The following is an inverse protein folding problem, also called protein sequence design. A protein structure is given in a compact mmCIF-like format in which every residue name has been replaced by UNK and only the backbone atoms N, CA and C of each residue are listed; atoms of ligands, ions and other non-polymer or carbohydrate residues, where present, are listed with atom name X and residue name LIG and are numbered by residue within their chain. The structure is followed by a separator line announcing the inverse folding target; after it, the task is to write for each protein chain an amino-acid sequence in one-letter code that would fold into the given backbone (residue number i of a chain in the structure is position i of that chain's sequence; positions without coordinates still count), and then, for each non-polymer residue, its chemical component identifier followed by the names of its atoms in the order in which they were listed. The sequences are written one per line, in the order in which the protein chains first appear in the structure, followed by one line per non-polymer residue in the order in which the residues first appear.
data_IF_335817988886
#
_entry.id   IF_335817988886
#
_cell.length_a   1.000
_cell.length_b   1.000
_cell.length_c   1.000
_cell.angle_alpha   90.00
_cell.angle_beta   90.00
_cell.angle_gamma   90.00
#
_symmetry.space_group_name_H-M   'P 1'
#
loop_
_entity.id
_entity.type
_entity.pdbx_description
1 polymer ?
#
# COMPACT_ATOMS: atom_id res chain seq x y z
N UNK A 1 -5.89 23.17 -25.32
CA UNK A 1 -4.82 22.96 -24.26
C UNK A 1 -4.98 22.41 -23.21
N UNK A 2 -5.72 24.35 -21.98
CA UNK A 2 -5.86 24.28 -21.31
C UNK A 2 -7.04 23.29 -20.62
N UNK A 3 -7.85 23.43 -21.28
CA UNK A 3 -9.49 22.58 -21.41
C UNK A 3 -9.01 20.80 -20.45
N UNK A 4 -8.05 20.65 -21.24
CA UNK A 4 -7.61 19.08 -21.02
C UNK A 4 -6.71 19.00 -20.01
N UNK A 5 -5.91 20.41 -19.65
CA UNK A 5 -4.83 20.02 -18.43
C UNK A 5 -6.22 20.28 -16.88
N UNK A 6 -6.97 21.32 -16.72
CA UNK A 6 -8.10 21.23 -16.42
C UNK A 6 -9.22 20.35 -15.79
N UNK A 7 -9.64 19.21 -17.08
CA UNK A 7 -10.10 17.86 -16.72
C UNK A 7 -9.40 16.99 -16.20
N UNK A 8 -7.84 16.83 -16.48
CA UNK A 8 -6.61 16.20 -15.76
C UNK A 8 -6.84 16.34 -14.73
N UNK A 9 -6.83 17.70 -14.29
CA UNK A 9 -6.93 18.07 -12.58
C UNK A 9 -7.95 17.94 -11.73
N UNK A 10 -9.07 18.48 -12.45
CA UNK A 10 -10.43 17.85 -11.69
C UNK A 10 -10.36 16.15 -11.38
N UNK A 11 -10.17 15.86 -12.79
CA UNK A 11 -10.29 14.09 -12.65
C UNK A 11 -9.33 13.51 -11.13
N UNK A 12 -8.30 14.04 -11.23
CA UNK A 12 -7.03 13.57 -9.98
C UNK A 12 -8.07 14.21 -8.96
N UNK A 13 -8.64 15.48 -8.63
CA UNK A 13 -9.14 15.71 -7.35
C UNK A 13 -10.13 15.25 -6.86
N UNK A 14 -10.86 14.82 -7.63
CA UNK A 14 -12.38 13.51 -7.37
C UNK A 14 -11.74 12.53 -7.41
N UNK A 15 -10.87 12.10 -8.12
CA UNK A 15 -10.17 10.37 -6.82
C UNK A 15 -9.63 10.57 -6.12
N UNK A 16 -8.45 11.66 -5.31
CA UNK A 16 -8.23 11.71 -4.51
C UNK A 16 -9.38 11.95 -3.11
N UNK A 17 -10.37 12.99 -3.58
CA UNK A 17 -11.56 13.41 -2.62
C UNK A 17 -12.25 12.06 -2.60
N UNK A 18 -13.36 11.28 -3.44
CA UNK A 18 -13.50 10.22 -3.43
C UNK A 18 -13.05 9.16 -2.68
N UNK A 19 -11.59 9.09 -2.99
CA UNK A 19 -10.89 7.68 -1.74
C UNK A 19 -10.74 8.10 -0.55
N UNK A 20 -11.03 9.64 0.05
CA UNK A 20 -11.08 9.96 1.09
C UNK A 20 -12.29 9.47 1.98
N UNK A 21 -13.45 9.64 1.00
CA UNK A 21 -14.44 9.47 1.68
C UNK A 21 -14.90 8.32 1.84
N UNK A 22 -14.92 6.93 1.18
CA UNK A 22 -14.70 5.86 1.50
C UNK A 22 -14.17 5.21 2.55
N UNK A 23 -13.52 5.73 3.45
CA UNK A 23 -12.24 5.20 3.93
C UNK A 23 -12.84 4.69 5.49
N UNK A 24 -13.80 5.62 5.84
CA UNK A 24 -14.57 4.93 7.03
C UNK A 24 -15.09 4.16 7.49
N UNK A 25 -15.65 3.99 6.39
CA UNK A 25 -16.52 2.68 6.29
C UNK A 25 -16.21 0.65 6.32
N UNK A 26 -14.87 1.30 5.11
CA UNK A 26 -14.05 0.02 4.85
C UNK A 26 -13.10 -0.11 6.30
N UNK A 27 -12.79 0.40 6.78
CA UNK A 27 -11.71 0.50 8.10
C UNK A 27 -12.51 -0.50 9.01
N UNK A 28 -13.86 -0.65 9.36
CA UNK A 28 -14.51 -0.92 10.11
C UNK A 28 -14.62 -3.04 9.87
N UNK A 29 -15.16 -3.14 8.48
CA UNK A 29 -15.19 -4.33 8.19
C UNK A 29 -13.56 -4.90 7.87
N UNK A 30 -12.93 -4.26 7.77
CA UNK A 30 -12.02 -4.88 7.91
C UNK A 30 -11.08 -5.14 9.14
N UNK A 31 -11.08 -4.41 9.92
CA UNK A 31 -10.87 -4.74 11.42
C UNK A 31 -11.53 -6.41 11.71
N UNK A 32 -12.55 -6.73 11.63
CA UNK A 32 -13.41 -7.89 11.66
C UNK A 32 -12.87 -9.25 10.81
N UNK A 33 -12.35 -8.67 9.43
CA UNK A 33 -10.98 -9.86 8.58
C UNK A 33 -10.16 -9.84 9.11
N UNK A 34 -9.38 -9.17 9.78
CA UNK A 34 -7.84 -8.95 10.47
C UNK A 34 -8.28 -9.86 11.27
N UNK A 35 -8.88 -9.37 12.35
CA UNK A 35 -9.17 -10.54 13.40
C UNK A 35 -9.40 -11.60 13.47
N UNK A 36 -10.10 -12.68 12.29
CA UNK A 36 -10.83 -13.58 12.04
C UNK A 36 -9.22 -13.94 11.40
N UNK A 37 -8.62 -13.54 10.31
CA UNK A 37 -7.13 -14.14 9.90
C UNK A 37 -6.26 -14.28 10.96
N UNK A 38 -6.05 -13.40 12.03
CA UNK A 38 -5.00 -13.85 13.17
C UNK A 38 -5.62 -15.05 13.80
N UNK A 39 -6.72 -14.83 14.16
CA UNK A 39 -7.36 -16.72 15.13
C UNK A 39 -7.31 -17.74 14.03
N UNK A 40 -7.20 -17.76 12.61
CA UNK A 40 -7.16 -18.67 11.75
C UNK A 40 -5.43 -18.90 11.29
N UNK A 41 -4.87 -18.00 11.81
CA UNK A 41 -3.47 -18.08 11.32
C UNK A 41 -2.43 -18.24 12.92
N UNK A 42 -2.90 -18.10 14.46
CA UNK A 42 -2.83 -18.61 15.30
C UNK A 42 -2.74 -20.45 15.75
N UNK A 43 -4.00 -20.58 15.30
CA UNK A 43 -4.34 -22.13 14.89
C UNK A 43 -3.76 -23.06 13.97
N UNK A 44 -3.20 -22.78 12.72
CA UNK A 44 -2.05 -23.08 12.05
C UNK A 44 -0.52 -23.05 12.56
N UNK A 45 -0.84 -22.09 13.15
CA UNK A 45 1.08 -22.18 13.88
C UNK A 45 1.40 -22.80 15.01
N UNK A 46 0.08 -22.85 16.10
CA UNK A 46 -0.25 -23.99 16.90
C UNK A 46 -0.12 -25.50 16.34
N UNK A 47 -0.72 -25.34 15.28
CA UNK A 47 -0.77 -27.27 14.76
C UNK A 47 1.21 -27.44 13.61
N UNK A 48 1.48 -26.58 13.14
CA UNK A 48 2.79 -26.88 12.68
C UNK A 48 3.49 -26.65 13.74
N UNK A 49 3.55 -25.94 14.60
CA UNK A 49 4.60 -25.89 15.93
C UNK A 49 6.07 -25.68 15.19
N UNK A 50 7.09 -25.95 16.32
CA UNK A 50 8.41 -25.67 16.24
C UNK A 50 9.24 -24.34 15.65
N UNK A 51 8.30 -23.29 15.79
CA UNK A 51 8.47 -22.09 15.30
C UNK A 51 8.65 -21.23 16.84
N UNK A 52 9.50 -20.60 16.93
CA UNK A 52 9.11 -19.16 17.95
C UNK A 52 8.20 -18.59 18.46
N UNK A 53 7.03 -18.42 17.50
CA UNK A 53 5.80 -17.99 17.80
C UNK A 53 5.22 -18.64 18.36
N UNK A 54 4.99 -20.37 17.94
CA UNK A 54 4.79 -21.53 18.88
C UNK A 54 4.88 -21.47 20.24
N UNK A 55 6.10 -21.09 20.17
CA UNK A 55 6.23 -20.98 22.07
C UNK A 55 5.18 -19.49 22.76
N UNK A 56 5.10 -18.66 22.34
CA UNK A 56 4.75 -17.81 22.77
C UNK A 56 3.36 -18.20 23.06
N UNK A 57 3.26 -17.05 24.44
CA UNK A 57 1.76 -17.30 25.23
C UNK A 57 0.44 -17.04 23.95
N UNK A 58 -0.87 -17.60 23.92
CA UNK A 58 -1.81 -17.03 22.93
C UNK A 58 -1.75 -15.82 23.11
N UNK A 59 -1.70 -15.30 24.58
CA UNK A 59 -2.61 -13.12 24.58
C UNK A 59 -1.15 -12.73 23.67
N UNK A 60 -0.20 -12.91 23.84
CA UNK A 60 1.46 -12.13 23.33
C UNK A 60 1.60 -12.45 21.77
N UNK A 61 0.68 -13.94 21.38
CA UNK A 61 0.99 -14.05 20.00
C UNK A 61 -0.43 -13.47 19.35
N UNK A 62 -1.58 -13.20 19.79
CA UNK A 62 -2.26 -12.48 19.22
C UNK A 62 -2.56 -11.32 19.11
N UNK A 63 -1.76 -10.48 19.98
CA UNK A 63 -1.20 -9.25 20.17
C UNK A 63 -0.02 -8.83 18.90
N UNK A 64 0.75 -9.58 19.06
CA UNK A 64 1.86 -9.23 18.26
C UNK A 64 1.26 -9.44 16.41
N UNK A 65 0.62 -10.65 16.37
CA UNK A 65 -0.33 -10.89 14.76
C UNK A 65 -1.14 -10.05 14.84
N UNK A 66 -1.75 -9.37 15.83
CA UNK A 66 -2.46 -8.14 15.40
C UNK A 66 -1.87 -7.05 15.06
N UNK A 67 -1.09 -6.64 15.77
CA UNK A 67 -0.28 -5.11 15.66
C UNK A 67 0.40 -5.27 14.43
N UNK A 68 0.74 -6.62 14.34
CA UNK A 68 1.39 -6.86 12.56
C UNK A 68 0.61 -6.31 11.23
N UNK A 69 -0.37 -7.45 11.89
CA UNK A 69 -1.56 -7.06 10.64
C UNK A 69 -2.14 -5.56 10.19
N UNK A 70 -2.12 -5.07 11.34
CA UNK A 70 -2.57 -3.49 11.40
C UNK A 70 -1.54 -2.21 10.66
N UNK A 71 -0.26 -2.64 10.96
CA UNK A 71 1.01 -2.21 10.77
C UNK A 71 1.23 -2.38 9.22
N UNK A 72 0.84 -3.52 9.08
CA UNK A 72 0.85 -3.48 7.19
C UNK A 72 0.07 -3.44 6.93
N UNK A 73 -1.29 -3.12 6.89
CA UNK A 73 -2.69 -2.04 6.68
C UNK A 73 -2.10 -1.06 6.38
N UNK A 74 -1.74 -0.34 7.50
CA UNK A 74 -1.56 0.71 7.60
C UNK A 74 -0.34 1.62 6.56
N UNK A 75 1.10 1.05 6.47
CA UNK A 75 2.26 0.71 5.57
C UNK A 75 1.55 0.83 3.85
N UNK A 76 0.93 -0.60 3.77
CA UNK A 76 0.24 -0.42 2.51
C UNK A 76 -0.69 0.21 1.92
N UNK A 77 -1.55 1.08 2.78
CA UNK A 77 -2.37 2.33 2.69
C UNK A 77 -1.88 3.23 2.31
N UNK A 78 -0.59 3.61 3.10
CA UNK A 78 0.47 5.00 3.27
C UNK A 78 1.23 4.88 1.49
N UNK A 79 1.35 3.56 1.37
CA UNK A 79 2.13 3.24 -0.02
C UNK A 79 1.08 3.54 -1.38
N UNK A 80 0.11 3.15 -1.10
CA UNK A 80 -1.10 3.58 -1.79
C UNK A 80 -1.03 4.96 -2.34
N UNK A 81 -1.17 5.99 -1.32
CA UNK A 81 -0.93 7.22 -1.52
C UNK A 81 0.26 8.09 -1.37
N UNK A 82 1.30 7.03 -1.67
CA UNK A 82 2.32 8.08 -2.08
C UNK A 82 2.46 7.43 -4.10
N UNK A 83 2.07 6.51 -3.79
CA UNK A 83 2.01 6.27 -5.52
C UNK A 83 1.12 6.72 -6.16
N UNK A 84 -0.15 7.05 -5.91
CA UNK A 84 -1.39 7.41 -6.43
C UNK A 84 -1.07 9.43 -6.62
N UNK A 85 -0.28 9.88 -5.40
CA UNK A 85 0.35 11.28 -4.81
C UNK A 85 1.78 11.65 -6.22
N UNK A 86 2.28 10.53 -5.99
CA UNK A 86 3.68 10.62 -6.93
C UNK A 86 2.92 10.42 -8.62
N UNK A 87 2.20 9.64 -9.10
CA UNK A 87 2.14 9.98 -9.97
C UNK A 87 0.58 10.75 -10.61
N UNK A 88 0.47 11.64 -10.21
CA UNK A 88 -0.57 12.84 -10.23
C UNK A 88 0.68 13.94 -10.51
N UNK A 89 1.46 13.93 -9.61
CA UNK A 89 2.75 15.12 -9.46
C UNK A 89 3.77 14.34 -10.64
N UNK A 90 3.70 13.22 -11.45
CA UNK A 90 4.78 12.81 -12.36
C UNK A 90 3.73 13.47 -13.26
N UNK A 91 2.32 13.36 -13.89
CA UNK A 91 1.36 13.60 -15.09
C UNK A 91 1.61 14.90 -15.05
N UNK A 92 1.59 15.79 -14.05
CA UNK A 92 1.45 17.26 -14.33
C UNK A 92 3.14 17.94 -14.52
N UNK A 93 4.10 17.15 -14.42
CA UNK A 93 5.00 17.57 -14.69
C UNK A 93 5.60 16.97 -16.04
N UNK A 94 4.75 16.24 -16.67
CA UNK A 94 5.19 15.43 -17.97
C UNK A 94 4.46 16.58 -18.77
N UNK A 95 3.21 16.89 -18.45
CA UNK A 95 1.97 17.66 -19.25
C UNK A 95 2.98 19.48 -19.36
N UNK A 96 3.79 20.11 -18.49
CA UNK A 96 4.65 21.15 -18.26
C UNK A 96 5.43 20.76 -19.09
N UNK A 97 6.69 20.21 -19.03
CA UNK A 97 7.67 19.80 -20.06
C UNK A 97 7.02 20.09 -21.47
N UNK A 98 5.88 18.96 -21.46
CA UNK A 98 5.75 18.71 -23.13
C UNK A 98 4.88 19.98 -23.53
N UNK A 99 4.78 20.94 -22.90
CA UNK A 99 3.98 22.25 -23.63
C UNK A 99 5.65 22.97 -24.03
N UNK A 100 6.74 22.73 -23.77
CA UNK A 100 8.15 23.33 -23.57
C UNK A 100 8.96 22.60 -25.00
N UNK A 101 9.09 21.42 -24.63
CA UNK A 101 9.63 20.20 -25.38
C UNK A 101 8.89 19.87 -26.42
N UNK A 102 7.13 20.14 -26.47
CA UNK A 102 6.51 18.83 -27.21
C UNK A 102 6.60 17.36 -26.49
N UNK A 103 6.31 16.58 -27.34
CA UNK A 103 5.83 15.43 -27.16
C UNK A 103 7.24 14.14 -26.87
N UNK A 104 8.24 14.71 -27.23
CA UNK A 104 9.39 14.25 -26.77
C UNK A 104 9.49 14.24 -25.25
N UNK A 105 9.98 15.80 -24.74
CA UNK A 105 9.66 15.81 -23.53
C UNK A 105 9.19 15.23 -22.19
N UNK A 106 7.42 15.37 -23.24
CA UNK A 106 6.34 14.62 -22.58
C UNK A 106 6.68 13.08 -22.41
N UNK A 107 7.13 12.41 -23.46
CA UNK A 107 7.38 11.15 -23.32
C UNK A 107 8.84 10.91 -22.38
N UNK A 108 9.63 11.43 -21.97
CA UNK A 108 10.82 11.12 -21.37
C UNK A 108 10.23 11.22 -19.87
N UNK A 109 9.57 12.38 -19.73
CA UNK A 109 9.45 12.70 -18.53
C UNK A 109 8.44 11.33 -17.54
N UNK A 110 7.44 10.49 -18.75
CA UNK A 110 6.98 9.91 -18.20
C UNK A 110 7.47 8.67 -17.76
N UNK A 111 8.06 8.59 -18.54
CA UNK A 111 9.14 7.20 -18.54
C UNK A 111 9.91 7.09 -17.30
N UNK A 112 10.64 8.44 -17.04
CA UNK A 112 11.32 8.73 -15.86
C UNK A 112 10.61 8.36 -14.63
N UNK A 113 9.21 9.28 -14.31
CA UNK A 113 8.17 8.80 -13.44
C UNK A 113 7.56 7.38 -13.37
N UNK A 114 7.54 6.80 -14.31
CA UNK A 114 7.39 5.23 -14.42
C UNK A 114 8.29 4.71 -13.62
N UNK A 115 9.81 4.85 -14.09
CA UNK A 115 10.52 3.79 -13.63
C UNK A 115 11.02 4.23 -12.05
N UNK A 116 11.20 5.40 -11.75
CA UNK A 116 11.30 6.16 -10.61
C UNK A 116 9.64 5.62 -9.37
N UNK A 117 8.40 5.42 -9.66
CA UNK A 117 7.32 4.85 -9.16
C UNK A 117 7.61 3.39 -8.69
N UNK A 118 7.69 3.12 -9.98
CA UNK A 118 8.52 1.48 -10.07
C UNK A 118 9.34 1.27 -8.67
N UNK A 119 10.18 2.02 -9.03
CA UNK A 119 11.08 1.42 -7.77
C UNK A 119 10.82 1.83 -6.27
N UNK A 120 10.30 2.83 -6.27
CA UNK A 120 9.22 3.68 -4.95
C UNK A 120 8.58 1.90 -4.56
N UNK A 121 7.59 1.76 -5.52
CA UNK A 121 6.42 0.87 -5.32
C UNK A 121 7.29 -0.72 -5.19
N UNK A 122 8.64 -1.45 -5.30
CA UNK A 122 8.58 -2.71 -5.14
C UNK A 122 10.07 -1.79 -3.96
N UNK A 123 10.43 -0.74 -3.50
CA UNK A 123 11.36 -0.76 -2.32
C UNK A 123 10.39 -0.83 -0.77
N UNK A 124 9.46 -0.16 -1.06
CA UNK A 124 8.44 -0.15 -0.15
C UNK A 124 7.53 -1.57 0.15
N UNK A 125 7.40 -2.50 -0.99
CA UNK A 125 6.71 -3.94 -0.88
C UNK A 125 7.61 -4.62 0.13
N UNK A 126 9.38 -4.64 -0.45
CA UNK A 126 10.08 -5.02 0.58
C UNK A 126 10.03 -4.70 2.13
N UNK A 127 10.64 -3.33 2.00
CA UNK A 127 10.47 -2.84 3.65
C UNK A 127 9.31 -3.19 4.28
N UNK A 128 8.33 -3.70 3.73
CA UNK A 128 7.35 -3.81 4.89
C UNK A 128 6.90 -5.10 5.04
N UNK A 129 7.71 -5.77 4.16
CA UNK A 129 7.46 -7.55 4.57
C UNK A 129 8.81 -7.99 5.13
N UNK A 130 9.89 -7.03 5.24
CA UNK A 130 11.47 -7.46 5.87
C UNK A 130 11.00 -7.70 6.93
N UNK A 131 10.38 -7.14 8.11
CA UNK A 131 10.52 -7.13 9.81
C UNK A 131 9.63 -8.11 10.04
N UNK A 132 8.51 -8.59 9.40
CA UNK A 132 7.53 -10.05 9.57
C UNK A 132 8.63 -11.09 9.12
N UNK A 133 8.91 -11.17 7.92
CA UNK A 133 9.82 -12.24 8.10
C UNK A 133 10.63 -12.75 8.21
N UNK A 134 11.76 -11.70 9.07
CA UNK A 134 12.53 -11.43 9.91
C UNK A 134 12.47 -12.90 11.64
N UNK A 135 10.52 -12.23 11.16
CA UNK A 135 9.87 -12.98 12.79
C UNK A 135 9.24 -13.95 12.56
N UNK A 136 9.92 -14.72 11.50
CA UNK A 136 9.11 -16.22 10.97
C UNK A 136 7.35 -15.81 10.51
N UNK A 137 6.85 -14.92 10.67
CA UNK A 137 5.45 -14.48 10.02
C UNK A 137 5.41 -14.33 8.88
N UNK A 138 4.36 -15.41 8.29
CA UNK A 138 3.83 -15.55 7.03
C UNK A 138 2.92 -14.37 6.97
N UNK A 139 3.25 -13.29 5.61
CA UNK A 139 2.73 -12.16 5.91
C UNK A 139 1.53 -12.23 4.70
N UNK A 140 1.55 -13.20 3.98
CA UNK A 140 0.14 -13.80 2.73
C UNK A 140 -0.96 -13.67 4.11
N UNK A 141 -0.88 -15.13 4.79
CA UNK A 141 -1.91 -14.85 5.62
C UNK A 141 -2.43 -13.91 7.03
N UNK A 142 -1.74 -12.81 6.63
CA UNK A 142 -2.05 -11.65 7.70
C UNK A 142 -2.97 -11.06 6.71
N UNK A 143 -2.24 -11.02 5.25
CA UNK A 143 -3.02 -9.66 4.70
C UNK A 143 -4.32 -10.26 3.73
N UNK A 144 -4.92 -8.61 4.80
CA UNK A 144 -6.04 -8.59 3.89
C UNK A 144 -6.56 -7.47 2.52
N UNK A 145 -6.82 -8.26 1.83
CA UNK A 145 -7.30 -7.56 0.01
C UNK A 145 -8.54 -6.93 0.08
#
# INVERSE_FOLDING_TARGET
MVVLLEIALVLGLVGIVGSYFFRGRRDTERQDVIERRVEAYMQTIRREGGTELAAMGDLELRDLLLSSARNLRVQAERKWYILIGGGAAAVLAAIAIGTEEGTRGFGIVLLVAALALYGINEFMGRRMREPLVARGIDVERLRVE
#
